data_IF_612330183640
#
_entry.id   IF_612330183640
#
_cell.length_a   1.000
_cell.length_b   1.000
_cell.length_c   1.000
_cell.angle_alpha   90.00
_cell.angle_beta   90.00
_cell.angle_gamma   90.00
#
_symmetry.space_group_name_H-M   'P 1'
#
loop_
_entity.id
_entity.type
_entity.pdbx_description
1 polymer ?
#
# COMPACT_ATOMS: atom_id res chain seq x y z
N UNK A 1 6.73 -15.83 39.26
CA UNK A 1 4.87 -15.55 38.48
C UNK A 1 5.30 -13.96 37.90
N UNK A 2 5.72 -14.15 36.37
CA UNK A 2 5.59 -12.93 35.64
C UNK A 2 4.30 -12.41 34.93
N UNK A 3 3.85 -11.49 35.68
CA UNK A 3 2.65 -11.07 35.38
C UNK A 3 3.00 -10.47 33.88
N UNK A 4 2.99 -11.37 33.01
CA UNK A 4 3.07 -10.30 31.37
C UNK A 4 1.53 -9.89 31.29
N UNK A 5 1.68 -8.57 31.79
CA UNK A 5 1.12 -7.57 30.87
C UNK A 5 0.78 -7.37 29.97
N UNK A 6 -0.31 -8.38 28.85
CA UNK A 6 0.01 -7.59 27.53
C UNK A 6 -0.90 -6.51 27.98
N UNK A 7 0.15 -5.34 27.13
CA UNK A 7 -0.48 -4.22 26.57
C UNK A 7 -1.00 -4.45 26.09
N UNK A 8 -2.21 -3.45 26.58
CA UNK A 8 -3.38 -3.69 24.81
C UNK A 8 -2.92 -2.75 24.17
N UNK A 9 -3.20 -3.50 23.27
CA UNK A 9 -2.99 -2.87 21.53
C UNK A 9 -4.53 -2.20 21.19
N UNK A 10 -4.39 -0.72 21.01
CA UNK A 10 -5.30 0.27 20.49
C UNK A 10 -5.38 0.26 19.06
N UNK A 11 -6.28 -0.46 18.31
CA UNK A 11 -6.55 0.17 16.81
C UNK A 11 -7.32 1.31 16.57
N UNK A 12 -6.26 2.64 16.77
CA UNK A 12 -6.57 3.74 16.19
C UNK A 12 -7.46 4.18 15.41
N UNK A 13 -6.98 3.33 13.92
CA UNK A 13 -7.07 3.65 12.49
C UNK A 13 -6.73 2.54 11.82
N UNK A 14 -7.78 2.41 10.82
CA UNK A 14 -7.54 1.32 10.03
C UNK A 14 -8.35 1.43 8.57
N UNK A 15 -7.43 1.29 7.81
CA UNK A 15 -7.93 1.32 6.16
C UNK A 15 -7.11 0.46 5.52
N UNK A 16 -8.43 -0.39 4.65
CA UNK A 16 -7.18 -1.07 3.31
C UNK A 16 -7.73 -0.71 2.27
N UNK A 17 -6.37 -0.36 1.37
CA UNK A 17 -6.42 -0.20 0.03
C UNK A 17 -6.83 -1.11 -0.99
N UNK A 18 -8.17 -1.67 -0.89
CA UNK A 18 -8.73 -2.51 -1.67
C UNK A 18 -8.88 -2.03 -3.47
N UNK A 19 -8.52 -3.21 -4.56
CA UNK A 19 -8.35 -2.90 -5.91
C UNK A 19 -9.83 -2.49 -6.19
N UNK A 20 -10.36 -1.21 -6.77
CA UNK A 20 -11.89 -0.69 -7.52
C UNK A 20 -12.29 -1.94 -8.14
N UNK A 21 -13.51 -2.46 -8.47
CA UNK A 21 -14.11 -3.06 -9.67
C UNK A 21 -13.98 -3.15 -10.74
N UNK A 22 -13.41 -1.74 -10.96
CA UNK A 22 -13.21 -1.26 -12.42
C UNK A 22 -12.22 -1.21 -12.93
N UNK A 23 -11.22 -1.75 -12.06
CA UNK A 23 -9.79 -2.63 -12.47
C UNK A 23 -9.47 -4.05 -12.48
N UNK A 24 -10.63 -4.40 -12.79
CA UNK A 24 -11.20 -5.98 -12.83
C UNK A 24 -11.24 -5.84 -14.01
N UNK A 25 -12.38 -5.79 -15.19
CA UNK A 25 -12.23 -5.74 -16.62
C UNK A 25 -10.73 -5.59 -17.58
N UNK A 26 -10.33 -4.48 -17.45
CA UNK A 26 -8.57 -3.85 -18.15
C UNK A 26 -8.02 -5.22 -17.46
N UNK A 27 -7.58 -5.30 -16.08
CA UNK A 27 -6.76 -6.35 -16.09
C UNK A 27 -6.62 -7.72 -16.22
N UNK A 28 -7.96 -8.26 -16.13
CA UNK A 28 -8.41 -9.85 -16.82
C UNK A 28 -8.45 -9.65 -18.28
N UNK A 29 -9.12 -8.50 -18.58
CA UNK A 29 -8.91 -8.54 -20.33
C UNK A 29 -7.40 -8.71 -20.89
N UNK A 30 -6.54 -7.88 -20.31
CA UNK A 30 -4.79 -7.94 -20.20
C UNK A 30 -4.49 -9.56 -20.46
N UNK A 31 -4.74 -9.99 -19.39
CA UNK A 31 -4.92 -11.49 -19.32
C UNK A 31 -5.30 -12.21 -20.08
N UNK A 32 -6.69 -11.87 -20.84
CA UNK A 32 -7.45 -12.51 -21.90
C UNK A 32 -6.23 -12.30 -23.30
N UNK A 33 -6.30 -11.12 -23.55
CA UNK A 33 -5.35 -11.11 -24.72
C UNK A 33 -3.55 -11.85 -24.92
N UNK A 34 -3.10 -11.80 -23.36
CA UNK A 34 -2.14 -12.22 -23.31
C UNK A 34 -2.06 -14.19 -23.51
N UNK A 35 -2.80 -14.30 -23.35
CA UNK A 35 -3.39 -15.76 -23.50
C UNK A 35 -3.72 -15.95 -24.99
N UNK A 36 -4.27 -15.18 -25.67
CA UNK A 36 -4.87 -15.35 -26.97
C UNK A 36 -3.47 -15.45 -27.91
N UNK A 37 -2.10 -14.61 -27.49
CA UNK A 37 -1.21 -14.52 -28.54
C UNK A 37 -0.48 -15.76 -28.12
N UNK A 38 -0.47 -16.71 -26.88
CA UNK A 38 -0.39 -17.60 -26.59
C UNK A 38 -0.58 -19.04 -26.89
N UNK A 39 -1.66 -18.84 -27.08
CA UNK A 39 -2.68 -19.90 -28.26
C UNK A 39 -2.11 -20.20 -29.74
N UNK A 40 -2.34 -18.79 -30.18
CA UNK A 40 -1.68 -18.39 -31.89
C UNK A 40 -0.37 -19.14 -31.88
N UNK A 41 0.69 -18.61 -30.68
CA UNK A 41 2.02 -18.94 -30.88
C UNK A 41 2.17 -19.92 -31.07
N UNK A 42 1.23 -21.29 -29.89
CA UNK A 42 1.74 -22.20 -29.58
C UNK A 42 0.88 -23.61 -30.08
N UNK A 43 0.87 -24.04 -31.09
CA UNK A 43 -0.24 -25.03 -31.51
C UNK A 43 0.20 -26.13 -31.04
N UNK A 44 0.75 -26.40 -29.85
CA UNK A 44 1.47 -27.57 -29.34
C UNK A 44 0.07 -27.37 -27.92
N UNK A 45 -0.01 -26.41 -27.59
CA UNK A 45 -1.09 -26.45 -25.89
C UNK A 45 -2.33 -26.39 -26.37
N UNK A 46 -3.43 -27.34 -25.79
CA UNK A 46 -4.60 -27.33 -25.72
C UNK A 46 -5.12 -25.62 -25.71
N UNK A 47 -5.98 -25.12 -26.45
CA UNK A 47 -6.15 -23.45 -26.73
C UNK A 47 -6.92 -22.70 -25.21
N UNK A 48 -7.62 -23.95 -24.77
CA UNK A 48 -8.04 -23.40 -23.52
C UNK A 48 -7.13 -23.49 -22.30
N UNK A 49 -5.87 -23.77 -22.53
CA UNK A 49 -4.97 -23.85 -21.57
C UNK A 49 -4.37 -22.34 -20.79
N UNK A 50 -3.80 -21.63 -21.77
CA UNK A 50 -3.10 -20.36 -21.56
C UNK A 50 -4.43 -19.42 -20.72
N UNK A 51 -5.68 -19.48 -21.04
CA UNK A 51 -6.41 -18.94 -20.04
C UNK A 51 -6.99 -19.21 -18.72
N UNK A 52 -6.86 -20.93 -18.41
CA UNK A 52 -7.09 -21.23 -17.35
C UNK A 52 -6.14 -20.98 -16.31
N UNK A 53 -4.57 -20.71 -17.08
CA UNK A 53 -3.46 -20.26 -16.20
C UNK A 53 -3.57 -19.10 -15.87
N UNK A 54 -3.89 -17.99 -16.97
CA UNK A 54 -3.26 -17.01 -16.97
C UNK A 54 -4.73 -15.80 -16.38
N UNK A 55 -5.62 -16.11 -16.64
CA UNK A 55 -7.17 -15.85 -15.65
C UNK A 55 -6.97 -15.47 -14.55
N UNK A 56 -6.88 -17.20 -13.84
CA UNK A 56 -6.66 -17.27 -12.29
C UNK A 56 -5.46 -16.23 -11.73
N UNK A 57 -4.31 -16.16 -12.20
CA UNK A 57 -3.02 -15.54 -11.76
C UNK A 57 -2.99 -13.97 -12.37
N UNK A 58 -3.60 -13.53 -13.24
CA UNK A 58 -4.17 -12.35 -12.77
C UNK A 58 -5.13 -11.67 -11.73
N UNK A 59 -6.10 -12.59 -11.75
CA UNK A 59 -7.44 -12.49 -10.40
C UNK A 59 -6.25 -12.29 -9.16
N UNK A 60 -5.44 -13.69 -8.90
CA UNK A 60 -4.40 -13.53 -7.63
C UNK A 60 -3.84 -12.24 -7.63
N UNK A 61 -3.08 -12.26 -8.65
CA UNK A 61 -1.89 -10.49 -8.76
C UNK A 61 -3.19 -9.32 -8.20
N UNK A 62 -4.71 -9.02 -8.79
CA UNK A 62 -5.33 -8.36 -8.24
C UNK A 62 -5.89 -8.28 -7.16
N UNK A 63 -5.84 -9.48 -6.58
CA UNK A 63 -5.99 -9.65 -4.94
C UNK A 63 -5.20 -9.49 -4.21
N UNK A 64 -3.75 -9.72 -4.48
CA UNK A 64 -2.84 -9.64 -3.67
C UNK A 64 -2.52 -7.75 -3.84
N UNK A 65 -2.59 -7.28 -4.55
CA UNK A 65 -2.55 -5.93 -4.94
C UNK A 65 -3.73 -4.90 -3.35
N UNK A 66 -4.41 -5.58 -3.79
CA UNK A 66 -5.77 -4.74 -3.08
C UNK A 66 -5.79 -5.51 -1.23
N UNK A 67 -4.38 -6.14 -0.48
CA UNK A 67 -4.72 -6.90 0.31
C UNK A 67 -3.31 -5.58 1.82
N UNK A 68 -2.82 -4.49 0.84
CA UNK A 68 -2.05 -3.82 1.55
C UNK A 68 -2.94 -2.60 2.23
N UNK A 69 -2.51 -2.84 3.78
CA UNK A 69 -3.77 -2.27 5.04
C UNK A 69 -2.95 -1.04 5.71
N UNK A 70 -3.21 -0.24 6.33
CA UNK A 70 -2.76 0.82 6.76
C UNK A 70 -3.51 0.80 8.66
N UNK A 71 -3.09 0.81 9.32
CA UNK A 71 -3.04 0.92 10.69
C UNK A 71 -2.09 1.80 11.39
N UNK A 72 -2.65 2.42 12.27
CA UNK A 72 -2.43 3.10 13.73
C UNK A 72 -3.18 2.36 14.69
N UNK A 73 -1.80 2.39 15.72
CA UNK A 73 -1.81 1.47 16.64
C UNK A 73 -1.08 2.12 17.81
N UNK A 74 -1.58 2.31 18.65
CA UNK A 74 -1.69 2.67 20.11
C UNK A 74 -1.36 1.35 21.24
N UNK A 75 0.16 1.59 21.81
CA UNK A 75 0.61 -0.05 22.83
C UNK A 75 1.47 1.24 23.87
N UNK A 76 0.39 1.23 25.07
CA UNK A 76 0.51 2.06 25.95
C UNK A 76 0.79 3.85 25.52
N UNK A 77 2.13 4.07 26.15
CA UNK A 77 2.25 5.53 25.68
C UNK A 77 2.83 5.58 23.90
N UNK A 78 2.95 4.34 23.22
CA UNK A 78 3.53 4.45 21.88
C UNK A 78 2.12 4.32 20.91
N UNK A 79 2.74 5.14 20.18
CA UNK A 79 1.52 4.92 18.61
C UNK A 79 2.47 4.59 17.34
N UNK A 80 2.21 3.64 16.42
CA UNK A 80 2.65 3.28 15.16
C UNK A 80 2.20 3.03 14.48
N UNK A 81 2.23 3.59 13.53
CA UNK A 81 1.99 3.49 12.05
C UNK A 81 2.42 2.41 11.37
N UNK A 82 1.65 1.32 10.82
CA UNK A 82 2.05 0.13 9.93
C UNK A 82 1.29 0.14 8.57
N UNK A 83 2.19 -0.05 7.52
CA UNK A 83 1.55 -0.33 6.34
C UNK A 83 2.19 -1.90 5.77
N UNK A 84 1.06 -2.52 5.72
CA UNK A 84 1.51 -3.85 5.58
C UNK A 84 2.07 -4.57 6.58
N UNK A 85 3.05 -4.95 6.31
CA UNK A 85 4.20 -5.16 7.20
C UNK A 85 5.62 -5.17 7.94
N UNK A 86 5.48 -3.57 7.12
CA UNK A 86 6.33 -2.44 7.73
C UNK A 86 5.98 -1.70 8.76
N UNK A 87 6.44 -1.31 9.75
CA UNK A 87 5.79 -0.53 10.94
C UNK A 87 6.79 0.89 10.75
N UNK A 88 6.31 2.24 11.45
CA UNK A 88 6.75 3.26 11.90
C UNK A 88 6.21 3.96 13.42
N UNK A 89 7.73 3.63 14.74
CA UNK A 89 6.74 4.46 15.60
C UNK A 89 6.42 6.15 15.04
N UNK A 90 5.61 6.60 16.06
CA UNK A 90 5.17 7.47 15.72
C UNK A 90 5.85 9.24 16.20
N UNK A 91 7.21 8.52 17.16
CA UNK A 91 7.84 9.57 17.55
C UNK A 91 9.36 9.90 16.95
N UNK A 92 9.17 9.13 15.81
CA UNK A 92 11.03 9.45 14.87
C UNK A 92 9.63 10.30 13.84
N UNK A 93 9.00 10.36 13.95
CA UNK A 93 8.17 11.85 13.00
C UNK A 93 7.92 12.89 13.24
N UNK A 94 8.80 13.43 12.46
CA UNK A 94 9.51 14.84 12.70
C UNK A 94 8.12 15.95 12.23
N UNK A 95 7.80 15.03 11.16
CA UNK A 95 6.70 15.83 10.48
C UNK A 95 5.70 15.53 9.45
N UNK A 96 4.36 15.46 9.55
CA UNK A 96 3.51 14.83 8.94
C UNK A 96 2.41 15.89 7.85
N UNK A 97 2.28 15.31 6.77
CA UNK A 97 1.41 15.91 6.06
C UNK A 97 0.85 15.58 4.98
N UNK A 98 -0.53 16.11 4.55
CA UNK A 98 -1.66 15.42 3.32
C UNK A 98 -1.14 15.98 2.14
N UNK A 99 -0.43 14.92 1.09
CA UNK A 99 -0.34 15.33 -0.43
C UNK A 99 -1.64 14.82 -0.63
N UNK A 100 -2.39 15.96 -1.46
CA UNK A 100 -3.20 15.95 -2.57
C UNK A 100 -3.10 15.26 -3.62
N UNK A 101 -4.64 14.71 -4.08
CA UNK A 101 -4.26 14.18 -5.74
C UNK A 101 -3.35 15.27 -6.66
N UNK A 102 -3.63 16.34 -6.66
CA UNK A 102 -3.40 16.83 -7.90
C UNK A 102 -1.75 17.36 -7.48
N UNK A 103 -0.94 17.05 -6.12
CA UNK A 103 0.44 17.14 -6.15
C UNK A 103 1.09 15.41 -6.07
N UNK A 104 0.21 14.70 -6.07
CA UNK A 104 0.41 13.64 -6.34
C UNK A 104 1.83 13.21 -7.41
N UNK A 105 1.31 13.25 -8.38
CA UNK A 105 2.40 13.28 -9.86
C UNK A 105 4.19 13.81 -9.10
N UNK A 106 3.68 15.12 -9.22
CA UNK A 106 4.71 15.99 -8.37
C UNK A 106 5.79 15.08 -6.98
N UNK A 107 5.21 14.55 -6.50
CA UNK A 107 5.69 14.08 -5.31
C UNK A 107 6.34 12.76 -5.71
N UNK A 108 5.68 11.85 -6.70
CA UNK A 108 5.91 10.33 -6.74
C UNK A 108 7.26 10.82 -8.12
N UNK A 109 7.19 12.00 -8.58
CA UNK A 109 8.23 12.57 -9.98
C UNK A 109 9.30 13.14 -9.64
N UNK A 110 9.38 14.64 -9.71
CA UNK A 110 10.43 15.43 -9.45
C UNK A 110 11.12 15.34 -8.33
N UNK A 111 10.18 15.26 -7.19
CA UNK A 111 10.59 15.49 -5.72
C UNK A 111 10.55 14.75 -5.00
N UNK A 112 10.51 13.74 -5.53
CA UNK A 112 11.14 11.93 -4.91
C UNK A 112 12.38 12.24 -4.88
N UNK A 113 12.70 11.53 -3.34
CA UNK A 113 13.85 11.13 -2.78
C UNK A 113 14.47 9.52 -3.28
N UNK A 114 15.30 9.30 -3.45
CA UNK A 114 15.46 7.93 -4.30
C UNK A 114 15.18 7.34 -2.90
N UNK A 115 16.09 7.85 -1.71
CA UNK A 115 16.09 7.04 -0.30
C UNK A 115 15.04 7.04 0.34
N UNK A 116 13.91 7.29 -0.36
CA UNK A 116 12.25 7.58 0.65
C UNK A 116 11.56 6.49 0.64
N UNK A 117 11.16 5.47 1.22
CA UNK A 117 9.93 4.68 1.35
C UNK A 117 8.93 4.91 0.88
N UNK A 118 8.30 4.34 -0.74
CA UNK A 118 7.13 4.83 -0.76
C UNK A 118 6.34 3.39 -1.32
N UNK A 119 5.18 3.51 -0.82
CA UNK A 119 3.35 3.16 -1.08
C UNK A 119 2.70 3.38 -1.67
N UNK A 120 3.04 3.07 -3.17
CA UNK A 120 1.82 3.37 -3.83
C UNK A 120 1.27 2.74 -4.97
N UNK A 121 -0.28 3.32 -4.58
CA UNK A 121 -1.27 3.16 -5.08
C UNK A 121 -1.92 3.53 -6.19
N UNK A 122 -1.85 2.97 -7.46
CA UNK A 122 -2.77 3.93 -8.76
C UNK A 122 -4.29 4.56 -8.59
N UNK A 123 -4.85 3.47 -7.71
CA UNK A 123 -6.53 4.12 -7.78
C UNK A 123 -6.70 4.57 -6.48
N UNK A 124 -5.64 4.89 -5.73
CA UNK A 124 -5.78 5.76 -4.46
C UNK A 124 -5.28 7.26 -4.85
N UNK A 125 -5.94 8.35 -4.70
CA UNK A 125 -5.99 9.49 -5.11
C UNK A 125 -4.54 9.96 -4.08
N UNK A 126 -5.46 10.55 -2.93
CA UNK A 126 -4.12 11.35 -1.98
C UNK A 126 -2.92 10.57 -1.16
N UNK A 127 -2.39 10.69 -0.49
CA UNK A 127 -1.29 10.20 0.48
C UNK A 127 -0.68 10.97 1.61
N UNK A 128 -0.37 10.17 2.31
CA UNK A 128 0.58 10.71 3.40
C UNK A 128 2.00 10.34 3.12
N UNK A 129 2.63 11.72 3.61
CA UNK A 129 4.09 12.30 4.05
C UNK A 129 4.37 12.35 5.41
N UNK A 130 5.22 11.32 5.36
CA UNK A 130 6.12 11.55 7.04
C UNK A 130 7.22 11.56 7.02
N UNK A 131 7.70 12.32 7.34
CA UNK A 131 9.08 13.12 7.34
C UNK A 131 9.67 12.58 8.55
N UNK A 132 10.87 11.76 8.40
CA UNK A 132 11.52 11.04 9.80
C UNK A 132 12.35 11.73 10.20
N UNK A 133 13.12 12.07 11.09
CA UNK A 133 14.28 12.11 11.94
C UNK A 133 14.59 11.23 13.15
N UNK A 134 14.96 9.91 12.31
CA UNK A 134 15.63 8.85 12.93
C UNK A 134 17.07 8.50 12.87
N UNK A 135 18.03 8.82 13.93
CA UNK A 135 19.19 8.85 13.31
C UNK A 135 20.18 7.51 13.33
N UNK A 136 19.04 6.34 13.59
CA UNK A 136 19.56 4.98 13.51
C UNK A 136 18.92 4.37 11.76
N UNK A 137 17.98 5.27 11.09
CA UNK A 137 17.52 5.30 9.59
C UNK A 137 18.08 6.78 8.63
N UNK A 138 18.21 5.95 7.47
CA UNK A 138 18.66 7.10 6.69
C UNK A 138 17.39 7.58 6.40
N UNK A 139 16.90 6.71 6.03
CA UNK A 139 15.25 6.82 4.97
C UNK A 139 14.90 8.39 5.76
N UNK A 140 14.19 9.51 4.51
CA UNK A 140 14.23 10.84 4.51
C UNK A 140 13.01 10.94 5.11
N UNK A 141 11.72 10.30 4.26
CA UNK A 141 10.28 10.26 4.64
C UNK A 141 9.47 8.77 4.13
N UNK A 142 8.69 8.62 4.37
CA UNK A 142 7.68 7.96 4.10
C UNK A 142 6.39 8.29 3.36
N UNK A 143 6.00 8.17 1.89
CA UNK A 143 5.27 8.60 1.05
C UNK A 143 3.97 7.53 0.60
N UNK A 144 3.15 7.54 1.60
CA UNK A 144 2.35 6.29 1.47
C UNK A 144 0.77 6.53 0.83
N UNK A 145 0.06 6.01 -0.24
CA UNK A 145 -1.06 6.52 -0.62
C UNK A 145 -2.22 5.97 0.39
N UNK A 146 -2.87 6.60 0.73
CA UNK A 146 -4.25 6.71 1.86
C UNK A 146 -5.61 7.37 1.00
N UNK A 147 -6.77 6.94 1.23
CA UNK A 147 -7.60 7.27 1.17
C UNK A 147 -8.21 8.25 1.65
N UNK A 148 -7.70 8.40 2.99
CA UNK A 148 -8.36 8.98 3.79
C UNK A 148 -7.16 9.75 4.93
N UNK A 149 -6.26 10.45 3.96
CA UNK A 149 -5.24 11.16 4.92
C UNK A 149 -4.72 11.78 6.06
N UNK A 150 -6.10 12.55 5.83
CA UNK A 150 -6.84 13.80 7.47
C UNK A 150 -6.86 12.39 8.86
N UNK A 151 -7.48 11.60 8.28
CA UNK A 151 -7.79 10.70 9.40
C UNK A 151 -6.73 9.55 10.15
N UNK A 152 -5.62 9.71 9.05
CA UNK A 152 -4.27 8.70 9.40
C UNK A 152 -3.61 9.90 10.26
N UNK A 153 -3.02 11.00 10.11
CA UNK A 153 -2.97 12.03 10.36
C UNK A 153 -3.21 12.61 11.91
N UNK A 154 -4.60 12.55 12.20
CA UNK A 154 -5.39 12.33 13.07
C UNK A 154 -5.20 11.71 14.20
N UNK A 155 -5.02 10.26 13.61
CA UNK A 155 -4.86 9.23 14.48
C UNK A 155 -3.42 8.91 15.11
N UNK A 156 -2.43 9.25 14.35
CA UNK A 156 -1.17 9.59 15.08
C UNK A 156 -0.97 10.54 15.77
N UNK A 157 -1.86 11.93 15.76
CA UNK A 157 -1.31 12.84 16.76
C UNK A 157 -2.25 12.88 18.40
N UNK A 158 -3.22 12.01 17.96
CA UNK A 158 -4.24 11.38 19.53
C UNK A 158 -3.32 10.51 20.05
#
# INVERSE_FOLDING_TARGET
>A
MSDTRATAQTVRYRERLWVPLWWWPPGLGVAALIALEVDQGINALPGWLPYAVLLPVAAIVLLRLGKTELKVVATGTETEFWVGDAHLPASVVSRAAEVPRSAKSAALGRQLDPAAYVVHRAWVGPMVLLVLDDPDDPTPYWLISAKHPDKVLAALRA
#
